data_IF_997432085843
#
_entry.id   IF_997432085843
#
_cell.length_a   1.000
_cell.length_b   1.000
_cell.length_c   1.000
_cell.angle_alpha   90.00
_cell.angle_beta   90.00
_cell.angle_gamma   90.00
#
_symmetry.space_group_name_H-M   'P 1'
#
loop_
_entity.id
_entity.type
_entity.pdbx_description
1 polymer ?
#
# COMPACT_ATOMS: atom_id res chain seq x y z
N UNK A 1 22.97 7.68 20.86
CA UNK A 1 22.25 6.80 19.93
C UNK A 1 22.47 5.07 20.50
N UNK A 2 21.10 4.71 21.20
CA UNK A 2 20.84 3.41 21.32
C UNK A 2 20.46 2.46 19.91
N UNK A 3 21.35 1.07 19.90
CA UNK A 3 20.90 -0.02 19.39
C UNK A 3 19.85 -0.50 19.71
N UNK A 4 19.07 -0.78 19.16
CA UNK A 4 17.46 -2.11 19.41
C UNK A 4 17.35 -3.11 18.75
N UNK A 5 17.59 -4.74 19.40
CA UNK A 5 17.51 -5.84 18.34
C UNK A 5 16.00 -5.81 18.73
N UNK A 6 15.47 -5.73 17.40
CA UNK A 6 14.41 -6.33 17.40
C UNK A 6 13.83 -7.79 16.69
N UNK A 7 12.94 -8.12 16.84
CA UNK A 7 12.67 -9.73 16.15
C UNK A 7 11.49 -9.26 14.71
N UNK A 8 11.18 -8.88 13.75
CA UNK A 8 10.64 -8.79 12.72
C UNK A 8 9.49 -10.33 12.05
N UNK A 9 8.43 -10.51 12.18
CA UNK A 9 7.30 -11.59 11.89
C UNK A 9 6.76 -10.50 10.51
N UNK A 10 6.79 -11.34 9.42
CA UNK A 10 6.04 -11.07 8.50
C UNK A 10 4.38 -11.67 8.85
N UNK A 11 2.92 -11.30 8.10
CA UNK A 11 1.49 -10.99 8.55
C UNK A 11 1.24 -12.58 8.61
N UNK A 12 2.05 -13.60 7.60
CA UNK A 12 2.13 -15.23 8.08
C UNK A 12 2.83 -15.73 9.07
N UNK A 13 3.67 -14.94 9.61
CA UNK A 13 4.29 -15.56 10.62
C UNK A 13 5.46 -16.58 10.25
N UNK A 14 5.55 -16.99 8.75
CA UNK A 14 6.62 -17.64 8.10
C UNK A 14 8.15 -17.18 8.02
N UNK A 15 7.89 -16.33 8.15
CA UNK A 15 9.08 -15.55 8.22
C UNK A 15 9.85 -14.55 9.40
N UNK A 16 10.26 -15.10 10.28
CA UNK A 16 11.33 -14.00 11.32
C UNK A 16 12.96 -13.92 11.16
N UNK A 17 13.08 -12.44 11.23
CA UNK A 17 14.21 -11.94 10.86
C UNK A 17 14.34 -10.56 12.27
N UNK A 18 15.72 -10.94 12.43
CA UNK A 18 16.61 -10.78 13.83
C UNK A 18 17.00 -9.55 12.93
N UNK A 19 16.57 -8.09 13.31
CA UNK A 19 17.50 -6.87 12.59
C UNK A 19 18.02 -6.14 14.23
N UNK A 20 19.46 -5.25 13.84
CA UNK A 20 19.57 -4.30 14.97
C UNK A 20 19.50 -2.82 14.37
N UNK A 21 18.31 -2.14 15.03
CA UNK A 21 17.81 -0.88 14.62
C UNK A 21 18.28 0.18 15.14
N UNK A 22 19.34 1.53 15.26
CA UNK A 22 19.30 2.70 15.68
C UNK A 22 18.01 3.17 16.01
N UNK A 23 17.36 3.34 17.56
CA UNK A 23 16.32 4.80 17.81
C UNK A 23 15.82 5.75 17.19
N UNK A 24 16.91 6.44 17.32
CA UNK A 24 17.56 8.05 16.21
C UNK A 24 16.64 8.30 14.20
N UNK A 25 16.32 7.40 14.30
CA UNK A 25 16.11 6.57 13.02
C UNK A 25 14.41 6.75 12.71
N UNK A 26 13.75 6.97 11.12
CA UNK A 26 12.70 7.06 11.36
C UNK A 26 12.15 5.39 10.78
N UNK A 27 11.17 5.07 11.22
CA UNK A 27 10.84 3.96 10.79
C UNK A 27 10.82 3.37 8.99
N UNK A 28 10.44 4.66 8.02
CA UNK A 28 10.47 4.73 7.06
C UNK A 28 12.14 4.00 6.13
N UNK A 29 12.89 4.25 6.65
CA UNK A 29 14.15 3.70 6.32
C UNK A 29 14.57 2.28 6.92
N UNK A 30 14.13 2.10 8.06
CA UNK A 30 14.17 0.72 8.38
C UNK A 30 13.14 -0.38 7.88
N UNK A 31 12.00 0.11 7.32
CA UNK A 31 10.89 -0.77 6.79
C UNK A 31 11.49 -1.08 4.99
N UNK A 32 11.67 0.25 4.31
CA UNK A 32 12.33 -0.34 3.28
C UNK A 32 13.21 -1.49 3.33
N UNK A 33 14.48 -1.18 4.31
CA UNK A 33 15.61 -2.33 4.56
C UNK A 33 14.83 -3.13 4.93
N UNK A 34 13.97 -3.91 5.96
CA UNK A 34 13.33 -4.45 5.62
C UNK A 34 12.74 -5.27 4.68
N UNK A 35 11.88 -4.83 3.66
CA UNK A 35 11.49 -5.47 2.64
C UNK A 35 12.21 -5.92 1.77
N UNK A 36 13.47 -4.81 1.22
CA UNK A 36 14.66 -5.80 0.44
C UNK A 36 15.39 -6.59 0.77
N UNK A 37 15.25 -6.62 2.42
CA UNK A 37 15.99 -7.99 2.74
C UNK A 37 15.34 -9.34 2.88
N UNK A 38 13.67 -9.28 3.25
CA UNK A 38 12.88 -10.33 3.64
C UNK A 38 12.40 -10.66 1.73
N UNK A 39 12.79 -9.28 1.06
CA UNK A 39 12.37 -9.87 -0.57
C UNK A 39 10.98 -9.97 -1.07
N UNK A 40 10.43 -8.63 0.20
CA UNK A 40 8.70 -8.38 -0.12
C UNK A 40 8.11 -7.94 -1.24
N UNK A 41 6.90 -8.14 -1.61
CA UNK A 41 6.75 -6.72 -2.90
C UNK A 41 6.08 -5.62 -2.34
N UNK A 42 7.31 -4.71 -2.85
CA UNK A 42 6.58 -3.32 -2.76
C UNK A 42 5.20 -2.63 -3.61
N UNK A 43 4.88 -3.43 -4.25
CA UNK A 43 3.79 -2.97 -5.25
C UNK A 43 2.65 -4.11 -5.03
N UNK A 44 1.29 -4.25 -5.42
CA UNK A 44 0.42 -4.98 -5.13
C UNK A 44 0.09 -5.52 -7.01
N UNK A 45 -0.09 -6.74 -6.56
CA UNK A 45 -0.85 -7.57 -8.28
C UNK A 45 -1.16 -6.30 -9.34
N UNK A 46 -2.36 -5.45 -8.68
CA UNK A 46 -3.00 -4.05 -9.18
C UNK A 46 -1.82 -2.97 -9.63
N UNK A 47 -1.00 -3.10 -9.43
CA UNK A 47 -0.09 -2.06 -9.88
C UNK A 47 0.18 -0.77 -8.97
N UNK A 48 -0.74 -0.80 -7.53
CA UNK A 48 -0.48 -0.12 -6.43
C UNK A 48 0.24 -0.29 -5.29
N UNK A 49 1.19 1.08 -4.75
CA UNK A 49 2.17 1.28 -4.21
C UNK A 49 1.57 0.58 -2.86
N UNK A 50 2.37 -0.71 -2.17
CA UNK A 50 1.97 -1.01 -0.78
C UNK A 50 2.96 0.22 0.21
N UNK A 51 2.22 0.73 1.28
CA UNK A 51 2.40 1.42 2.53
C UNK A 51 3.10 -0.05 3.39
N UNK A 52 3.64 0.04 4.19
CA UNK A 52 3.89 -0.96 5.46
C UNK A 52 3.42 -0.62 6.64
N UNK A 53 3.12 -0.97 7.77
CA UNK A 53 3.05 -0.31 9.15
C UNK A 53 3.60 -1.19 9.95
N UNK A 54 4.04 -1.17 11.23
CA UNK A 54 4.57 -2.18 12.04
C UNK A 54 3.48 -2.64 13.51
N UNK A 55 2.82 -3.53 13.26
CA UNK A 55 2.17 -3.67 14.85
C UNK A 55 3.14 -3.86 15.99
N UNK A 56 3.45 -3.41 16.91
CA UNK A 56 4.33 -3.65 17.61
C UNK A 56 3.45 -5.18 18.90
N UNK A 57 3.81 -5.88 19.12
CA UNK A 57 2.84 -7.10 20.13
C UNK A 57 3.00 -6.67 21.44
N UNK A 58 3.59 -6.29 21.81
CA UNK A 58 3.73 -5.77 23.35
C UNK A 58 3.08 -4.44 23.77
N UNK A 59 2.79 -3.81 22.79
CA UNK A 59 2.26 -1.98 23.51
C UNK A 59 1.09 -2.43 22.63
N UNK A 60 0.47 -3.45 22.04
CA UNK A 60 -0.27 -3.09 20.92
C UNK A 60 -0.73 -2.31 19.75
N UNK A 61 0.08 -1.54 19.85
CA UNK A 61 0.22 -0.19 18.68
C UNK A 61 0.92 -0.05 17.11
N UNK A 62 0.30 0.35 16.64
CA UNK A 62 0.18 0.19 15.17
C UNK A 62 1.34 1.66 15.37
N UNK A 63 2.34 1.55 14.16
CA UNK A 63 3.67 2.17 14.03
C UNK A 63 3.44 2.48 12.61
N UNK A 64 3.68 3.96 12.44
CA UNK A 64 3.69 4.49 11.01
C UNK A 64 5.34 4.98 10.78
N UNK A 65 5.21 4.77 9.19
CA UNK A 65 6.54 4.99 8.76
C UNK A 65 7.56 6.11 8.72
N UNK A 66 6.62 7.18 9.86
CA UNK A 66 7.17 8.55 10.14
C UNK A 66 7.35 8.80 11.59
N UNK A 67 7.18 7.72 12.30
CA UNK A 67 7.32 7.46 13.60
C UNK A 67 8.75 6.84 13.55
N UNK A 68 9.31 6.98 15.21
CA UNK A 68 11.03 6.56 15.56
C UNK A 68 10.32 5.55 16.93
N UNK A 69 11.27 4.34 17.00
CA UNK A 69 11.59 3.31 17.41
C UNK A 69 11.31 3.98 18.92
N UNK A 70 12.23 4.73 19.41
CA UNK A 70 12.14 5.62 20.81
C UNK A 70 10.77 6.39 21.21
N UNK A 71 10.15 7.05 19.69
CA UNK A 71 8.56 7.12 20.20
C UNK A 71 7.33 5.92 20.51
N UNK A 72 7.76 5.02 20.21
CA UNK A 72 7.13 3.81 20.53
C UNK A 72 7.32 2.99 21.61
N UNK A 73 8.63 2.96 22.32
CA UNK A 73 9.17 2.86 23.19
C UNK A 73 9.23 1.40 23.22
N UNK A 74 9.81 1.23 22.19
CA UNK A 74 10.05 -0.27 21.52
C UNK A 74 11.75 -0.60 22.43
N UNK A 75 11.66 -1.97 23.24
CA UNK A 75 12.71 -2.15 24.25
C UNK A 75 13.67 -3.47 23.00
N UNK A 76 14.61 -3.88 23.53
CA UNK A 76 15.51 -5.16 23.18
C UNK A 76 14.27 -6.18 23.27
N UNK A 77 14.48 -6.93 21.93
CA UNK A 77 13.77 -8.33 22.22
C UNK A 77 12.43 -8.30 21.93
N UNK A 78 11.77 -6.86 21.02
CA UNK A 78 10.66 -6.74 20.81
C UNK A 78 10.12 -7.64 19.48
N UNK A 79 8.69 -8.28 19.40
CA UNK A 79 8.68 -8.56 18.52
C UNK A 79 7.74 -7.57 17.63
N UNK A 80 7.89 -7.77 16.41
CA UNK A 80 6.92 -6.58 15.47
C UNK A 80 6.65 -7.54 14.35
N UNK A 81 5.25 -7.19 13.97
CA UNK A 81 4.68 -7.71 12.77
C UNK A 81 4.56 -6.61 11.87
N UNK A 82 4.68 -6.94 10.28
CA UNK A 82 4.91 -6.02 9.40
C UNK A 82 3.64 -6.43 8.82
N UNK A 83 2.71 -5.16 8.62
CA UNK A 83 1.21 -5.29 7.84
C UNK A 83 1.29 -4.60 6.61
N UNK A 84 0.83 -4.87 5.30
CA UNK A 84 0.93 -4.51 4.34
C UNK A 84 -0.51 -3.46 4.35
N UNK A 85 -0.57 -2.15 4.34
CA UNK A 85 -1.56 -1.68 4.15
C UNK A 85 -2.17 -0.43 2.28
N UNK A 86 -2.59 -1.26 1.67
CA UNK A 86 -2.82 -0.88 0.40
C UNK A 86 -3.56 0.56 0.72
N UNK A 87 -2.84 1.53 0.02
CA UNK A 87 -2.96 3.19 0.02
C UNK A 87 -3.14 3.24 -1.37
N UNK A 88 -4.94 3.03 -1.14
CA UNK A 88 -5.66 3.14 -2.20
C UNK A 88 -5.24 5.08 -2.33
N UNK A 89 -4.22 5.54 -2.96
CA UNK A 89 -3.74 6.54 -3.52
C UNK A 89 -4.31 6.65 -5.07
N UNK A 90 -5.38 7.78 -5.00
CA UNK A 90 -5.64 8.50 -6.39
C UNK A 90 -4.93 8.36 -7.58
N UNK A 91 -5.55 7.06 -8.01
CA UNK A 91 -5.14 7.48 -9.90
C UNK A 91 -5.39 8.50 -9.89
N UNK A 92 -4.03 8.87 -10.94
CA UNK A 92 -3.76 10.33 -11.54
C UNK A 92 -4.88 10.62 -12.48
N UNK A 93 -6.24 11.10 -11.96
CA UNK A 93 -6.92 11.78 -12.98
C UNK A 93 -6.19 13.05 -13.23
N UNK A 94 -4.82 12.83 -13.78
CA UNK A 94 -3.95 13.89 -14.63
C UNK A 94 -5.24 13.93 -15.65
N UNK A 95 -5.71 14.81 -15.81
CA UNK A 95 -6.55 15.63 -16.84
C UNK A 95 -5.95 16.90 -17.49
N UNK A 96 -5.20 15.90 -18.71
CA UNK A 96 -4.03 16.33 -19.72
C UNK A 96 -5.37 16.78 -20.40
N UNK A 97 -6.73 16.33 -21.06
CA UNK A 97 -7.73 16.71 -21.49
C UNK A 97 -8.50 17.57 -20.44
N UNK A 98 -8.25 18.59 -19.90
CA UNK A 98 -9.36 19.53 -19.05
C UNK A 98 -9.67 20.44 -20.29
N UNK A 99 -10.08 20.16 -21.66
CA UNK A 99 -11.41 20.31 -22.09
C UNK A 99 -12.45 19.80 -22.94
N UNK A 100 -13.37 20.39 -22.36
CA UNK A 100 -14.93 19.89 -22.96
C UNK A 100 -15.86 18.72 -22.18
N UNK A 101 -16.13 18.72 -21.34
CA UNK A 101 -17.62 18.13 -21.63
C UNK A 101 -17.68 16.70 -21.02
N UNK A 102 -17.66 16.50 -20.13
CA UNK A 102 -18.65 15.41 -19.16
C UNK A 102 -18.71 15.55 -17.76
N UNK A 103 -19.62 16.60 -16.87
CA UNK A 103 -19.58 16.81 -15.74
C UNK A 103 -21.30 16.10 -15.99
N UNK A 104 -21.86 14.96 -15.47
CA UNK A 104 -23.33 14.97 -15.43
C UNK A 104 -23.15 13.45 -15.32
N UNK A 105 -23.13 12.83 -14.50
CA UNK A 105 -24.53 12.08 -12.88
C UNK A 105 -23.50 11.67 -12.36
N UNK A 106 -23.49 12.66 -11.06
CA UNK A 106 -23.66 11.77 -9.25
C UNK A 106 -25.11 11.50 -9.48
N UNK A 107 -25.40 10.77 -8.58
CA UNK A 107 -26.51 10.20 -7.67
C UNK A 107 -27.20 9.35 -8.37
N UNK A 108 -27.02 7.86 -8.00
CA UNK A 108 -28.12 7.05 -7.95
C UNK A 108 -27.66 6.09 -7.07
N UNK A 109 -27.48 5.72 -5.49
CA UNK A 109 -27.90 4.35 -5.15
C UNK A 109 -28.77 4.00 -4.81
N UNK A 110 -29.08 2.91 -5.50
CA UNK A 110 -30.37 1.73 -4.59
C UNK A 110 -31.77 2.03 -5.61
N UNK A 111 -31.54 1.42 -6.51
CA UNK A 111 -33.03 0.49 -7.43
C UNK A 111 -32.78 -0.35 -8.54
N UNK A 112 -33.71 -1.34 -8.57
CA UNK A 112 -34.02 -1.81 -9.64
C UNK A 112 -33.28 -2.24 -11.02
N UNK A 113 -33.33 -3.92 -10.28
CA UNK A 113 -33.30 -4.86 -11.60
C UNK A 113 -33.58 -3.98 -13.01
N UNK A 114 -32.96 -4.91 -13.97
CA UNK A 114 -33.62 -5.36 -15.46
C UNK A 114 -32.92 -5.74 -16.34
N UNK A 115 -32.72 -6.90 -16.36
CA UNK A 115 -32.64 -7.38 -17.47
C UNK A 115 -31.95 -6.93 -19.33
N UNK A 116 -31.00 -7.23 -20.12
CA UNK A 116 -30.97 -7.32 -21.03
C UNK A 116 -30.34 -6.58 -21.69
N UNK A 117 -28.68 -6.57 -22.13
CA UNK A 117 -28.97 -7.32 -24.28
C UNK A 117 -29.09 -6.01 -24.88
N UNK A 118 -27.88 -5.43 -25.46
CA UNK A 118 -27.97 -4.63 -26.60
C UNK A 118 -26.37 -3.80 -27.18
N UNK A 119 -25.78 -4.85 -27.73
CA UNK A 119 -25.04 -4.58 -28.88
C UNK A 119 -24.12 -2.99 -28.66
N UNK A 120 -22.92 -3.82 -28.45
CA UNK A 120 -21.81 -2.98 -28.93
C UNK A 120 -21.70 -2.47 -30.66
N UNK A 121 -21.98 -0.97 -30.29
CA UNK A 121 -21.88 -0.13 -31.29
C UNK A 121 -20.38 -0.62 -32.20
N UNK A 122 -19.91 0.23 -33.08
CA UNK A 122 -18.87 0.87 -34.05
C UNK A 122 -18.40 -0.08 -35.01
N UNK A 123 -19.04 -0.15 -35.87
CA UNK A 123 -18.26 0.61 -37.18
C UNK A 123 -17.43 1.85 -36.97
N UNK A 124 -16.34 1.66 -37.38
CA UNK A 124 -15.15 1.98 -38.45
C UNK A 124 -14.08 1.91 -38.26
N UNK A 125 -13.75 1.02 -39.55
CA UNK A 125 -12.32 0.77 -40.01
C UNK A 125 -12.11 1.04 -41.32
N UNK A 126 -11.29 2.49 -41.11
CA UNK A 126 -10.47 3.19 -42.29
C UNK A 126 -9.08 2.22 -42.48
N UNK A 127 -8.40 2.25 -43.74
CA UNK A 127 -7.06 1.89 -43.40
C UNK A 127 -6.60 0.52 -44.08
N UNK A 128 -6.82 0.43 -45.44
CA UNK A 128 -5.04 0.06 -46.15
C UNK A 128 -5.52 -0.02 -47.55
N UNK A 129 -4.61 0.48 -48.64
CA UNK A 129 -4.09 0.23 -49.71
C UNK A 129 -4.92 0.19 -50.98
N UNK A 130 -3.75 1.00 -51.73
CA UNK A 130 -4.24 0.92 -53.23
C UNK A 130 -5.09 1.46 -54.31
#
# INVERSE_FOLDING_TARGET
>A
MRVVSVEIEDVTGAKRQRADIPDDIPLKRVITALITKMKLPAVSPSGSPLNYQLHHKASGRSLSESDTLANAGIRDGAVLKIHPVVVAGNRNCESRIANRESQQAATEWIKVSFRTNATCAVVDNYIKSR
#
